data_IF_026364896156
#
_entry.id   IF_026364896156
#
_cell.length_a   1.000
_cell.length_b   1.000
_cell.length_c   1.000
_cell.angle_alpha   90.00
_cell.angle_beta   90.00
_cell.angle_gamma   90.00
#
_symmetry.space_group_name_H-M   'P 1'
#
loop_
_entity.id
_entity.type
_entity.pdbx_description
1 polymer ?
#
# COMPACT_ATOMS: atom_id res chain seq x y z
N UNK A 1 0.79 16.22 -1.32
CA UNK A 1 2.33 15.51 -1.92
C UNK A 1 1.54 15.00 -4.16
N UNK A 2 3.10 14.65 -4.55
CA UNK A 2 2.26 13.75 -5.41
C UNK A 2 2.74 12.30 -4.93
N UNK A 3 1.90 11.58 -5.31
CA UNK A 3 1.86 10.36 -5.32
C UNK A 3 2.08 9.44 -6.53
N UNK A 4 3.31 8.18 -6.33
CA UNK A 4 3.32 7.52 -7.51
C UNK A 4 3.30 6.41 -7.05
N UNK A 5 3.16 5.26 -8.06
CA UNK A 5 2.84 3.94 -7.64
C UNK A 5 3.39 3.36 -8.31
N UNK A 6 4.71 2.14 -7.60
CA UNK A 6 5.45 1.21 -8.31
C UNK A 6 5.10 0.45 -9.36
N UNK A 7 5.31 -0.03 -10.29
CA UNK A 7 5.13 -1.36 -10.78
C UNK A 7 4.60 -2.55 -10.30
N UNK A 8 5.39 -2.78 -9.48
CA UNK A 8 4.74 -4.16 -8.56
C UNK A 8 4.12 -3.75 -7.54
N UNK A 9 4.05 -2.51 -6.94
CA UNK A 9 2.34 -2.19 -5.85
C UNK A 9 1.15 -2.65 -7.23
N UNK A 10 1.55 -1.83 -8.58
CA UNK A 10 0.15 -2.02 -9.17
C UNK A 10 0.16 -3.56 -9.44
N UNK A 11 0.74 -4.21 -9.61
CA UNK A 11 0.93 -5.22 -9.52
C UNK A 11 0.03 -6.23 -8.55
N UNK A 12 0.27 -5.73 -7.79
CA UNK A 12 0.23 -6.41 -6.31
C UNK A 12 -1.15 -6.09 -6.40
N UNK A 13 -1.37 -4.74 -6.26
CA UNK A 13 -2.65 -4.65 -5.75
C UNK A 13 -4.20 -4.76 -7.09
N UNK A 14 -3.47 -5.17 -8.20
CA UNK A 14 -4.16 -5.81 -8.78
C UNK A 14 -4.32 -7.21 -8.58
N UNK A 15 -3.80 -7.95 -7.81
CA UNK A 15 -3.92 -9.23 -7.79
C UNK A 15 -4.66 -9.43 -6.51
N UNK A 16 -4.35 -8.06 -5.32
CA UNK A 16 -5.32 -8.37 -4.19
C UNK A 16 -7.17 -8.16 -4.56
N UNK A 17 -7.33 -7.24 -5.67
CA UNK A 17 -8.13 -6.87 -5.96
C UNK A 17 -9.29 -8.30 -6.54
N UNK A 18 -8.09 -8.70 -7.10
CA UNK A 18 -8.94 -9.96 -8.02
C UNK A 18 -9.10 -10.99 -6.59
N UNK A 19 -8.30 -11.20 -5.28
CA UNK A 19 -8.36 -12.22 -4.79
C UNK A 19 -9.59 -11.69 -3.71
N UNK A 20 -9.81 -10.93 -3.66
CA UNK A 20 -10.79 -10.16 -2.91
C UNK A 20 -12.07 -10.57 -3.87
N UNK A 21 -12.35 -9.86 -5.09
CA UNK A 21 -13.12 -10.40 -5.49
C UNK A 21 -14.02 -11.66 -5.63
N UNK A 22 -13.21 -12.62 -6.05
CA UNK A 22 -12.92 -14.23 -5.63
C UNK A 22 -13.57 -14.81 -4.60
N UNK A 23 -13.10 -14.15 -3.30
CA UNK A 23 -13.36 -14.41 -2.13
C UNK A 23 -14.45 -13.98 -1.50
N UNK A 24 -14.57 -12.96 -1.44
CA UNK A 24 -15.41 -11.69 -0.72
C UNK A 24 -16.34 -11.49 -1.76
N UNK A 25 -16.91 -11.06 -3.05
CA UNK A 25 -17.37 -10.81 -3.76
C UNK A 25 -17.41 -9.41 -4.41
N UNK A 26 -18.63 -8.36 -4.91
CA UNK A 26 -17.92 -7.54 -5.63
C UNK A 26 -18.17 -6.32 -4.86
N UNK A 27 -19.45 -6.28 -3.60
CA UNK A 27 -18.91 -5.26 -2.33
C UNK A 27 -17.72 -4.87 -2.02
N UNK A 28 -17.08 -7.14 -1.37
CA UNK A 28 -15.81 -6.05 -0.62
C UNK A 28 -14.98 -5.37 -1.54
N UNK A 29 -14.95 -6.12 -3.14
CA UNK A 29 -13.79 -5.35 -3.77
C UNK A 29 -14.26 -3.86 -4.04
N UNK A 30 -15.03 -3.45 -3.98
CA UNK A 30 -15.45 -1.87 -4.18
C UNK A 30 -15.42 -1.32 -3.08
N UNK A 31 -15.56 -1.88 -1.71
CA UNK A 31 -15.08 -0.98 -0.17
C UNK A 31 -13.60 -1.01 -0.47
N UNK A 32 -12.69 -2.51 -1.04
CA UNK A 32 -11.30 -2.25 -0.97
C UNK A 32 -10.73 -1.06 -2.25
N UNK A 33 -11.34 -0.62 -2.87
CA UNK A 33 -10.86 0.29 -3.91
C UNK A 33 -11.34 1.88 -3.45
N UNK A 34 -12.39 2.08 -2.69
CA UNK A 34 -12.85 2.91 -1.65
C UNK A 34 -11.54 3.26 -0.90
N UNK A 35 -11.35 2.51 -0.15
CA UNK A 35 -10.53 2.19 0.99
C UNK A 35 -9.06 2.82 0.83
N UNK A 36 -8.66 1.91 -0.95
CA UNK A 36 -7.63 2.28 -1.27
C UNK A 36 -6.98 3.56 -1.77
N UNK A 37 -8.25 4.18 -2.48
CA UNK A 37 -8.67 5.48 -2.85
C UNK A 37 -8.47 6.75 -1.74
N UNK A 38 -8.68 6.43 -0.40
CA UNK A 38 -9.14 7.10 0.63
C UNK A 38 -7.84 7.34 1.15
N UNK A 39 -7.11 5.63 1.24
CA UNK A 39 -5.71 6.08 1.85
C UNK A 39 -4.76 6.77 1.22
N UNK A 40 -4.53 6.56 -0.36
CA UNK A 40 -3.93 7.47 -0.91
C UNK A 40 -4.16 8.86 -0.52
N UNK A 41 -5.02 9.01 -0.70
CA UNK A 41 -5.28 10.83 -0.12
C UNK A 41 -5.13 11.25 1.27
N UNK A 42 -4.92 10.26 1.62
CA UNK A 42 -4.44 10.84 3.35
C UNK A 42 -2.87 10.49 3.29
N UNK A 43 -2.43 9.85 2.82
CA UNK A 43 -0.74 9.73 3.16
C UNK A 43 -0.19 10.97 1.96
N UNK A 44 -1.17 11.63 0.80
CA UNK A 44 -0.40 12.30 0.14
C UNK A 44 -0.71 13.56 0.75
N UNK A 45 -1.79 13.91 1.96
CA UNK A 45 -1.51 15.28 2.90
C UNK A 45 -0.95 15.08 3.78
N UNK A 46 -0.56 13.84 4.80
CA UNK A 46 -0.23 13.96 5.94
C UNK A 46 0.81 12.20 5.44
N UNK A 47 2.30 12.87 4.91
CA UNK A 47 2.73 11.95 4.76
C UNK A 47 4.03 11.48 5.74
N UNK A 48 3.70 11.51 6.81
CA UNK A 48 4.71 11.65 7.74
C UNK A 48 3.83 10.89 8.92
N UNK A 49 2.51 10.41 8.39
CA UNK A 49 1.68 10.20 9.59
C UNK A 49 1.11 9.05 9.88
N UNK A 50 1.68 8.36 8.80
CA UNK A 50 2.02 6.70 9.36
C UNK A 50 3.05 6.14 9.92
N UNK A 51 3.35 4.80 10.69
CA UNK A 51 4.25 4.22 11.37
C UNK A 51 5.45 4.54 10.34
N UNK A 52 6.87 4.67 10.95
CA UNK A 52 7.75 4.10 9.95
C UNK A 52 8.08 2.77 10.19
N UNK A 53 8.35 2.34 9.39
CA UNK A 53 9.26 0.59 8.60
C UNK A 53 10.67 0.36 8.81
N UNK A 54 11.12 0.72 10.28
CA UNK A 54 12.57 0.48 10.77
C UNK A 54 13.33 -0.21 10.01
N UNK A 55 13.05 -1.50 9.52
CA UNK A 55 13.78 -2.66 9.11
C UNK A 55 14.33 -2.26 7.46
N UNK A 56 12.85 -1.11 6.89
CA UNK A 56 13.23 -1.25 5.52
C UNK A 56 14.26 0.44 5.44
N UNK A 57 13.71 0.97 6.60
CA UNK A 57 14.73 2.78 6.45
C UNK A 57 15.81 2.76 6.76
N UNK A 58 16.59 3.49 5.74
CA UNK A 58 18.24 3.51 5.77
C UNK A 58 18.26 5.13 6.30
N UNK A 59 19.56 5.06 5.88
CA UNK A 59 20.21 7.14 5.55
C UNK A 59 19.61 7.56 4.52
N UNK A 60 19.31 7.06 3.20
CA UNK A 60 18.58 7.46 1.94
C UNK A 60 17.14 7.62 2.18
N UNK A 61 16.67 7.10 2.58
CA UNK A 61 15.10 6.66 2.61
C UNK A 61 13.90 6.18 4.05
N UNK A 62 12.99 6.54 3.86
CA UNK A 62 12.70 6.65 5.41
C UNK A 62 10.82 5.78 4.50
N UNK A 63 11.05 4.63 5.28
CA UNK A 63 9.98 3.88 4.88
C UNK A 63 8.89 3.81 5.45
N UNK A 64 7.24 4.24 5.23
CA UNK A 64 6.18 4.55 6.04
C UNK A 64 5.36 3.12 5.74
N UNK A 65 4.57 2.44 6.46
CA UNK A 65 3.06 1.20 6.64
C UNK A 65 2.06 1.98 7.09
N UNK A 66 0.88 1.51 6.17
CA UNK A 66 -0.13 1.49 6.92
C UNK A 66 -1.34 0.71 6.57
N UNK A 67 -2.39 0.38 6.37
CA UNK A 67 -3.43 -0.60 6.30
C UNK A 67 -4.24 0.13 5.63
N UNK A 68 -4.45 -0.67 5.04
CA UNK A 68 -6.06 -0.65 3.74
C UNK A 68 -7.11 -1.66 4.45
N UNK A 69 -8.33 -0.80 4.94
CA UNK A 69 -9.47 -1.71 5.66
C UNK A 69 -8.57 -2.66 6.69
N UNK A 70 -7.72 -2.51 7.49
CA UNK A 70 -7.14 -3.37 8.08
C UNK A 70 -6.36 -4.43 8.03
N UNK A 71 -6.35 -4.84 6.44
CA UNK A 71 -5.92 -6.19 6.09
C UNK A 71 -4.90 -6.02 4.96
N UNK A 72 -5.05 -5.27 4.26
CA UNK A 72 -4.04 -5.38 3.32
C UNK A 72 -3.33 -4.21 3.95
N UNK A 73 -1.68 -4.07 3.57
CA UNK A 73 -0.88 -3.35 4.27
C UNK A 73 0.16 -2.69 2.99
N UNK A 74 0.24 -1.51 3.21
CA UNK A 74 0.67 -0.67 1.98
C UNK A 74 2.26 0.05 2.36
N UNK A 75 3.02 -0.24 1.65
CA UNK A 75 4.38 0.61 2.32
C UNK A 75 5.01 1.40 1.20
N UNK A 76 5.34 2.74 1.54
CA UNK A 76 5.75 4.13 0.76
C UNK A 76 6.83 4.38 1.55
N UNK A 77 7.47 5.23 0.66
CA UNK A 77 8.63 5.95 0.75
C UNK A 77 8.31 7.66 0.73
N UNK A 78 9.15 8.74 1.27
CA UNK A 78 9.15 9.65 0.70
C UNK A 78 10.31 10.17 -0.19
N UNK A 79 10.42 10.82 -1.18
CA UNK A 79 11.23 11.18 -1.83
C UNK A 79 11.25 12.71 -2.19
N UNK A 80 11.44 14.05 -1.14
CA UNK A 80 11.53 14.78 -1.67
C UNK A 80 9.84 15.51 -1.53
N UNK A 81 9.21 15.54 -2.61
CA UNK A 81 8.05 16.02 -2.56
C UNK A 81 6.81 14.92 -2.94
N UNK A 82 7.99 13.65 -3.19
CA UNK A 82 7.01 12.80 -4.31
C UNK A 82 7.05 11.46 -3.12
N UNK A 83 5.64 10.89 -2.77
CA UNK A 83 5.58 9.52 -2.09
C UNK A 83 5.54 8.57 -3.54
N UNK A 84 6.33 7.77 -2.72
CA UNK A 84 6.48 6.37 -3.36
C UNK A 84 5.74 5.69 -2.80
N UNK A 85 4.53 4.88 -3.40
CA UNK A 85 4.35 3.22 -3.09
C UNK A 85 4.90 1.98 -3.53
N UNK A 86 5.78 1.60 -2.89
CA UNK A 86 6.34 0.70 -3.19
C UNK A 86 6.29 -0.75 -3.39
N UNK A 87 5.19 -0.86 -2.48
CA UNK A 87 4.65 -2.14 -2.21
C UNK A 87 3.08 -2.37 -1.95
N UNK A 88 2.44 -3.76 -1.92
CA UNK A 88 1.40 -4.23 -1.28
C UNK A 88 1.16 -5.43 -0.86
N UNK A 89 0.50 -5.67 0.11
CA UNK A 89 0.26 -6.82 0.09
C UNK A 89 -1.07 -6.98 1.13
N UNK A 90 -1.67 -8.35 1.41
CA UNK A 90 -2.87 -8.75 1.60
C UNK A 90 -2.89 -9.46 2.66
N UNK A 91 -2.81 -9.37 3.89
CA UNK A 91 -2.37 -10.52 5.00
C UNK A 91 -3.68 -11.68 4.99
N UNK A 92 -4.41 -12.06 4.17
CA UNK A 92 -5.13 -12.84 3.60
C UNK A 92 -5.03 -13.78 2.80
N UNK A 93 -4.02 -12.94 2.10
CA UNK A 93 -3.00 -14.07 0.92
C UNK A 93 -1.74 -14.27 1.45
N UNK A 94 -1.58 -15.75 1.00
CA UNK A 94 0.04 -16.07 1.35
C UNK A 94 1.51 -15.19 0.70
N UNK A 95 1.94 -14.61 1.39
CA UNK A 95 2.98 -13.68 0.92
C UNK A 95 3.75 -13.82 0.16
N UNK A 96 4.27 -13.13 -1.14
CA UNK A 96 5.68 -13.19 -2.10
C UNK A 96 6.63 -13.99 -1.11
N UNK A 97 7.40 -15.06 -1.65
CA UNK A 97 8.27 -15.63 -1.35
C UNK A 97 9.54 -14.09 -1.11
N UNK A 98 9.59 -13.46 -2.25
CA UNK A 98 10.20 -12.21 -2.19
C UNK A 98 9.46 -10.97 -1.67
N UNK A 99 10.26 -10.76 -0.89
CA UNK A 99 9.88 -9.55 -0.25
C UNK A 99 11.25 -8.13 -0.70
N UNK A 100 10.96 -7.33 -1.23
CA UNK A 100 11.86 -6.64 -1.44
C UNK A 100 13.71 -7.38 -2.00
#
# INVERSE_FOLDING_TARGET
>A
MKVIISERAKYNRDQIARYIFRKFGLKALLDFRKSYKETKRYIAQHPEGCEVEEHLSDEQYTYHFTNINGLTKLLYRIDGETIFIVDMWDVRQELPSVVR
#
